data_IF_307780125908
#
_entry.id   IF_307780125908
#
_cell.length_a   1.000
_cell.length_b   1.000
_cell.length_c   1.000
_cell.angle_alpha   90.00
_cell.angle_beta   90.00
_cell.angle_gamma   90.00
#
_symmetry.space_group_name_H-M   'P 1'
#
loop_
_entity.id
_entity.type
_entity.pdbx_description
1 polymer ?
#
# COMPACT_ATOMS: atom_id res chain seq x y z
N UNK A 1 -10.68 24.95 4.89
CA UNK A 1 -11.66 24.90 5.71
C UNK A 1 -10.85 23.53 6.56
N UNK A 2 -10.73 22.62 6.11
CA UNK A 2 -9.85 21.18 6.21
C UNK A 2 -8.52 21.34 7.52
N UNK A 3 -7.83 21.96 7.52
CA UNK A 3 -6.65 22.23 8.05
C UNK A 3 -6.90 22.23 9.43
N UNK A 4 -7.85 23.01 10.14
CA UNK A 4 -8.39 23.75 11.45
C UNK A 4 -8.76 22.91 12.47
N UNK A 5 -9.19 21.38 11.81
CA UNK A 5 -9.44 20.27 13.14
C UNK A 5 -9.87 19.29 12.10
N UNK A 6 -8.48 18.61 11.99
CA UNK A 6 -8.23 17.20 11.52
C UNK A 6 -9.09 15.89 12.80
N UNK A 7 -8.94 16.39 13.66
CA UNK A 7 -9.69 14.83 14.88
C UNK A 7 -11.18 15.00 14.43
N UNK A 8 -11.49 16.25 14.78
CA UNK A 8 -13.52 16.28 14.46
C UNK A 8 -13.76 15.50 12.85
N UNK A 9 -12.99 15.92 12.02
CA UNK A 9 -13.63 15.77 10.80
C UNK A 9 -13.18 14.04 10.40
N UNK A 10 -12.13 13.56 10.95
CA UNK A 10 -11.88 11.67 10.93
C UNK A 10 -13.37 11.19 11.68
N UNK A 11 -13.86 11.95 12.81
CA UNK A 11 -14.27 11.09 13.81
C UNK A 11 -16.02 11.22 13.03
N UNK A 12 -16.19 12.12 12.37
CA UNK A 12 -17.34 12.54 11.56
C UNK A 12 -17.33 11.67 10.41
N UNK A 13 -16.33 11.60 9.63
CA UNK A 13 -16.26 10.65 8.40
C UNK A 13 -16.33 9.23 9.10
N UNK A 14 -15.85 9.15 9.94
CA UNK A 14 -15.77 7.81 10.88
C UNK A 14 -17.51 6.96 10.81
N UNK A 15 -18.16 7.99 11.24
CA UNK A 15 -19.47 8.06 12.05
C UNK A 15 -20.50 7.90 10.25
N UNK A 16 -19.75 8.73 9.55
CA UNK A 16 -20.97 8.70 8.38
C UNK A 16 -20.46 7.36 7.51
N UNK A 17 -19.20 6.64 7.41
CA UNK A 17 -19.18 5.48 6.79
C UNK A 17 -19.83 4.00 8.24
N UNK A 18 -19.86 4.23 9.01
CA UNK A 18 -20.63 3.31 9.77
C UNK A 18 -21.65 3.25 9.53
N UNK A 19 -22.91 4.57 9.27
CA UNK A 19 -24.13 4.53 8.66
C UNK A 19 -24.16 4.35 7.52
N UNK A 20 -23.44 4.74 6.80
CA UNK A 20 -23.93 4.26 5.12
C UNK A 20 -23.25 3.47 4.25
N UNK A 21 -22.49 2.26 5.63
CA UNK A 21 -21.80 1.00 4.98
C UNK A 21 -21.34 0.46 3.59
N UNK A 22 -23.12 0.32 3.18
CA UNK A 22 -23.82 -0.07 2.54
C UNK A 22 -23.77 0.44 0.99
N UNK A 23 -24.23 1.99 1.35
CA UNK A 23 -24.05 2.89 0.31
C UNK A 23 -22.87 3.13 0.00
N UNK A 24 -21.53 3.15 0.60
CA UNK A 24 -19.78 3.16 0.21
C UNK A 24 -19.69 2.19 -0.62
N UNK A 25 -19.85 1.17 -0.25
CA UNK A 25 -19.55 -0.22 -0.69
C UNK A 25 -20.20 -0.19 -2.34
N UNK A 26 -21.36 0.12 -2.44
CA UNK A 26 -22.15 0.51 -3.62
C UNK A 26 -21.40 1.12 -4.52
N UNK A 27 -20.99 2.15 -3.99
CA UNK A 27 -20.37 3.47 -4.87
C UNK A 27 -18.93 3.39 -5.37
N UNK A 28 -18.30 2.68 -4.78
CA UNK A 28 -16.92 1.99 -4.30
C UNK A 28 -17.14 0.70 -6.04
N UNK A 29 -18.20 -0.10 -6.06
CA UNK A 29 -18.28 -0.66 -7.01
C UNK A 29 -18.45 -0.38 -8.63
N UNK A 30 -19.75 0.86 -7.85
CA UNK A 30 -20.05 1.49 -9.46
C UNK A 30 -18.84 2.33 -10.26
N UNK A 31 -17.65 3.17 -9.64
CA UNK A 31 -16.99 3.53 -9.50
C UNK A 31 -15.54 2.27 -10.08
N UNK A 32 -15.56 1.39 -10.12
CA UNK A 32 -14.57 0.31 -10.29
C UNK A 32 -15.48 -0.36 -11.28
N UNK A 33 -15.92 -0.41 -11.75
CA UNK A 33 -16.81 -0.81 -12.99
C UNK A 33 -16.86 0.07 -14.20
N UNK A 34 -16.76 1.43 -13.80
CA UNK A 34 -16.54 2.09 -14.89
C UNK A 34 -14.99 2.73 -15.35
N UNK A 35 -14.24 2.48 -14.25
CA UNK A 35 -12.73 2.31 -13.95
C UNK A 35 -11.71 1.12 -14.43
N UNK A 36 -12.65 0.26 -15.12
CA UNK A 36 -12.03 -0.77 -15.01
C UNK A 36 -9.90 -1.04 -15.49
N UNK A 37 -10.30 0.23 -17.02
CA UNK A 37 -9.21 -0.21 -17.65
C UNK A 37 -8.23 1.07 -17.33
N UNK A 38 -8.59 2.20 -16.37
CA UNK A 38 -7.83 2.66 -15.44
C UNK A 38 -6.91 1.71 -14.04
N UNK A 39 -8.16 0.95 -13.78
CA UNK A 39 -7.22 -0.49 -12.43
C UNK A 39 -5.83 -1.08 -13.58
N UNK A 40 -6.57 -1.45 -14.49
CA UNK A 40 -5.37 -2.32 -15.38
C UNK A 40 -4.37 -1.47 -16.11
N UNK A 41 -4.55 -0.34 -16.46
CA UNK A 41 -3.34 0.77 -16.40
C UNK A 41 -2.33 0.55 -15.00
N UNK A 42 -2.84 1.02 -14.13
CA UNK A 42 -2.30 0.93 -13.11
C UNK A 42 -1.60 -0.17 -12.64
N UNK A 43 -1.73 -1.56 -12.69
CA UNK A 43 -1.72 -2.98 -12.76
C UNK A 43 -0.46 -3.14 -13.21
N UNK A 44 -0.66 -2.77 -14.45
CA UNK A 44 0.30 -3.09 -15.75
C UNK A 44 1.81 -1.71 -15.50
N UNK A 45 1.64 -0.87 -14.74
CA UNK A 45 2.65 0.42 -14.84
C UNK A 45 3.12 -0.30 -13.45
N UNK A 46 2.72 -0.82 -12.22
CA UNK A 46 3.05 -1.21 -11.32
C UNK A 46 4.08 -2.62 -11.19
N UNK A 47 3.33 -3.23 -12.22
CA UNK A 47 4.57 -4.76 -12.36
C UNK A 47 5.64 -4.35 -13.65
N UNK A 48 5.38 -3.46 -14.35
CA UNK A 48 6.47 -3.20 -14.79
C UNK A 48 7.89 -2.32 -14.09
N UNK A 49 7.15 -1.55 -13.55
CA UNK A 49 8.04 -0.81 -12.09
C UNK A 49 8.68 -1.86 -11.49
N UNK A 50 8.36 -2.66 -10.86
CA UNK A 50 8.92 -3.82 -9.56
C UNK A 50 9.44 -4.39 -10.62
N UNK A 51 9.52 -4.58 -12.04
CA UNK A 51 10.37 -5.58 -12.62
C UNK A 51 11.25 -4.67 -12.63
N UNK A 52 11.82 -3.66 -13.15
CA UNK A 52 12.81 -2.69 -13.41
C UNK A 52 13.34 -2.25 -12.24
N UNK A 53 12.96 -2.52 -11.15
CA UNK A 53 13.48 -2.40 -9.92
C UNK A 53 14.39 -3.67 -9.54
N UNK A 54 13.95 -5.10 -9.94
CA UNK A 54 14.39 -6.43 -9.65
C UNK A 54 15.55 -6.19 -10.53
N UNK A 55 17.22 -6.41 -9.33
CA UNK A 55 18.39 -6.53 -10.11
C UNK A 55 18.02 -8.24 -10.41
N UNK A 56 19.38 -8.18 -11.26
CA UNK A 56 19.33 -9.66 -11.41
C UNK A 56 20.49 -10.13 -10.41
N UNK A 57 20.56 -9.95 -9.33
CA UNK A 57 20.82 -10.87 -8.32
C UNK A 57 20.34 -10.99 -6.97
N UNK A 58 18.95 -10.24 -7.41
CA UNK A 58 17.86 -10.69 -6.44
C UNK A 58 17.55 -11.81 -6.19
N UNK A 59 17.20 -12.08 -4.97
CA UNK A 59 16.91 -13.48 -4.43
C UNK A 59 15.67 -14.01 -4.81
N UNK A 60 15.09 -14.89 -5.71
CA UNK A 60 13.99 -14.71 -6.07
C UNK A 60 12.72 -15.65 -5.08
N UNK A 61 14.02 -16.93 -4.19
CA UNK A 61 13.43 -17.57 -3.35
C UNK A 61 12.56 -17.02 -2.50
N UNK A 62 13.96 -15.82 -1.42
CA UNK A 62 13.45 -15.20 -0.92
C UNK A 62 12.51 -14.35 -0.19
N UNK A 63 12.10 -13.42 -1.93
CA UNK A 63 11.04 -12.58 -2.28
C UNK A 63 9.81 -13.47 -2.56
N UNK A 64 10.16 -14.42 -2.70
CA UNK A 64 8.72 -15.55 -2.29
C UNK A 64 8.13 -16.24 -1.10
N UNK A 65 9.68 -15.96 0.03
CA UNK A 65 9.13 -16.38 0.94
C UNK A 65 8.19 -15.27 1.40
N UNK A 66 8.42 -13.89 1.60
CA UNK A 66 8.09 -13.12 2.05
C UNK A 66 6.13 -13.53 1.55
N UNK A 67 6.33 -13.66 0.25
CA UNK A 67 4.49 -13.66 0.07
C UNK A 67 3.85 -14.88 0.53
N UNK A 68 4.37 -15.90 0.56
CA UNK A 68 4.07 -16.79 1.40
C UNK A 68 3.65 -17.10 2.63
N UNK A 69 4.81 -16.22 3.74
CA UNK A 69 4.70 -15.88 4.67
C UNK A 69 3.56 -14.71 5.06
N UNK A 70 3.31 -13.58 4.56
CA UNK A 70 2.44 -13.16 4.45
C UNK A 70 0.86 -13.82 4.46
N UNK A 71 0.73 -14.73 3.09
CA UNK A 71 -0.44 -15.42 3.46
C UNK A 71 -0.83 -16.15 4.20
N UNK A 72 0.78 -17.24 4.93
CA UNK A 72 0.26 -18.01 6.24
C UNK A 72 -0.11 -17.00 7.92
N UNK A 73 0.62 -15.83 7.71
CA UNK A 73 0.14 -15.03 8.87
C UNK A 73 -1.24 -14.48 8.60
N UNK A 74 -1.78 -14.44 7.44
CA UNK A 74 -3.24 -13.97 7.37
C UNK A 74 -4.55 -15.11 7.33
N UNK A 75 -3.64 -16.53 7.19
CA UNK A 75 -4.69 -17.44 7.52
C UNK A 75 -4.25 -17.91 9.21
N UNK A 76 -3.11 -17.69 9.54
CA UNK A 76 -3.28 -17.80 11.43
C UNK A 76 -4.10 -16.51 11.99
N UNK A 77 -3.68 -15.79 11.81
CA UNK A 77 -4.19 -14.44 12.84
C UNK A 77 -5.48 -14.24 12.27
N UNK A 78 -5.63 -14.44 11.45
CA UNK A 78 -7.03 -14.03 10.56
C UNK A 78 -7.14 -12.40 10.36
N UNK A 79 -5.88 -11.66 10.44
CA UNK A 79 -5.54 -9.83 9.72
C UNK A 79 -4.66 -10.54 8.63
N UNK A 80 -5.27 -9.42 7.70
CA UNK A 80 -4.84 -8.86 6.27
C UNK A 80 -3.25 -8.74 6.47
N UNK A 81 -2.00 -9.66 6.07
CA UNK A 81 -0.44 -9.09 5.81
C UNK A 81 -0.21 -8.56 4.21
N UNK A 82 0.18 -7.76 4.32
CA UNK A 82 1.28 -7.71 2.90
C UNK A 82 2.56 -7.31 3.35
N UNK A 83 3.30 -7.18 1.66
CA UNK A 83 4.28 -7.29 1.74
C UNK A 83 4.85 -5.70 1.12
N UNK A 84 5.44 -5.53 1.81
CA UNK A 84 5.34 -3.98 1.40
C UNK A 84 7.00 -3.72 1.08
N UNK A 85 7.71 -2.72 0.50
CA UNK A 85 8.67 -2.04 0.40
C UNK A 85 9.04 -1.17 1.31
N UNK A 86 10.56 -1.44 2.11
CA UNK A 86 10.66 -0.22 3.35
C UNK A 86 11.06 0.54 3.01
N UNK A 87 11.87 0.85 1.50
CA UNK A 87 12.38 1.88 1.04
C UNK A 87 11.34 1.90 -0.78
N UNK A 88 10.56 2.54 -0.77
CA UNK A 88 9.22 2.50 -1.80
C UNK A 88 9.56 2.61 -3.48
N UNK A 89 8.99 2.00 -4.09
CA UNK A 89 9.58 1.76 -5.55
C UNK A 89 8.83 2.80 -5.94
N UNK A 90 8.45 3.80 -5.56
CA UNK A 90 8.01 5.00 -6.57
C UNK A 90 8.18 5.91 -5.07
N UNK A 91 8.45 7.00 -4.98
CA UNK A 91 8.60 8.67 -4.57
C UNK A 91 9.44 9.27 -5.34
N UNK A 92 9.73 10.85 -4.91
CA UNK A 92 9.73 12.27 -5.73
C UNK A 92 11.01 12.07 -4.92
N UNK A 93 11.58 11.64 -3.85
CA UNK A 93 12.99 12.06 -3.10
C UNK A 93 14.20 10.36 -3.53
N UNK A 94 13.43 9.36 -3.93
CA UNK A 94 14.25 8.07 -3.89
C UNK A 94 13.14 7.09 -4.50
N UNK A 95 13.61 5.83 -4.94
CA UNK A 95 12.93 4.63 -5.55
C UNK A 95 14.10 3.48 -4.95
N UNK A 96 13.23 2.51 -3.97
CA UNK A 96 14.17 1.51 -3.64
C UNK A 96 14.12 0.28 -4.71
N UNK A 97 14.93 -0.89 -4.38
CA UNK A 97 15.00 -1.65 -4.99
C UNK A 97 13.64 -2.83 -4.77
N UNK A 98 13.45 -3.76 -5.94
CA UNK A 98 12.53 -4.71 -5.64
C UNK A 98 13.43 -6.02 -5.27
N UNK A 99 14.08 -6.14 -3.93
CA UNK A 99 15.46 -7.60 -3.12
C UNK A 99 14.28 -7.59 -2.11
N UNK A 100 14.91 -8.78 -1.67
CA UNK A 100 14.10 -9.17 -0.23
C UNK A 100 15.19 -8.63 0.97
N UNK A 101 16.02 -7.96 0.89
CA UNK A 101 16.45 -6.90 1.86
C UNK A 101 15.85 -5.05 2.17
N UNK A 102 14.91 -5.09 1.26
CA UNK A 102 13.84 -3.88 1.21
C UNK A 102 12.78 -4.45 1.06
N UNK A 103 12.15 -5.46 1.28
CA UNK A 103 10.61 -6.17 1.59
C UNK A 103 10.42 -6.18 3.46
N UNK A 104 9.11 -6.09 4.08
CA UNK A 104 8.60 -6.33 5.31
C UNK A 104 7.24 -7.04 5.07
N UNK A 105 6.75 -7.36 6.57
CA UNK A 105 5.56 -8.04 6.25
C UNK A 105 4.78 -6.84 6.78
N UNK A 106 3.61 -6.26 6.49
CA UNK A 106 3.14 -5.09 7.03
C UNK A 106 1.56 -5.76 7.34
N UNK A 107 0.50 -5.23 8.58
CA UNK A 107 -0.77 -5.51 8.23
C UNK A 107 -1.27 -4.65 7.06
N UNK A 108 -2.58 -4.49 6.98
CA UNK A 108 -3.11 -4.16 5.21
C UNK A 108 -3.05 -2.85 5.89
N UNK A 109 -3.07 -2.88 7.25
CA UNK A 109 -3.75 -1.43 7.62
C UNK A 109 -2.42 -0.27 8.26
N UNK A 110 -1.58 -1.05 8.17
CA UNK A 110 0.18 -0.32 8.61
C UNK A 110 0.51 0.04 6.79
N UNK A 111 0.59 -1.04 5.96
CA UNK A 111 0.75 -0.95 4.89
C UNK A 111 -0.33 0.24 4.27
N UNK A 112 -1.52 0.45 4.12
CA UNK A 112 -2.10 1.47 3.86
C UNK A 112 -1.54 2.88 4.51
N UNK A 113 -1.40 2.99 5.48
CA UNK A 113 -0.70 4.30 6.64
C UNK A 113 0.43 4.30 6.23
N UNK A 114 1.60 3.66 5.51
CA UNK A 114 2.42 4.06 4.96
C UNK A 114 2.60 4.26 3.88
N UNK A 115 2.40 4.01 3.16
CA UNK A 115 2.15 4.07 1.24
C UNK A 115 3.33 4.43 0.76
N UNK A 116 3.68 5.16 -0.21
CA UNK A 116 4.70 4.92 -0.59
C UNK A 116 5.42 6.70 0.00
N UNK A 117 4.89 6.72 1.13
CA UNK A 117 5.39 8.10 2.02
C UNK A 117 6.63 8.23 3.38
N UNK A 118 6.77 6.98 3.24
CA UNK A 118 7.39 7.10 4.59
C UNK A 118 8.64 5.68 4.42
N UNK A 119 10.01 5.86 4.84
CA UNK A 119 10.83 4.87 4.84
C UNK A 119 12.17 5.73 6.06
N UNK A 120 13.05 4.41 6.79
CA UNK A 120 14.10 4.77 7.22
C UNK A 120 14.72 5.96 7.28
N UNK A 121 15.41 6.58 8.07
CA UNK A 121 15.89 7.91 7.84
C UNK A 121 16.07 8.94 6.42
N UNK A 122 14.15 9.11 6.79
CA UNK A 122 13.64 10.18 5.89
C UNK A 122 14.00 11.37 6.84
N UNK A 123 14.33 12.48 6.43
CA UNK A 123 14.59 14.17 6.68
C UNK A 123 13.16 14.85 6.29
N UNK A 124 13.56 15.33 7.59
CA UNK A 124 11.93 16.09 7.75
C UNK A 124 11.32 17.13 6.80
N UNK A 125 12.68 17.49 5.77
CA UNK A 125 12.03 18.58 4.39
C UNK A 125 11.36 17.34 3.53
N UNK A 126 11.35 16.00 3.66
CA UNK A 126 11.19 15.27 2.74
C UNK A 126 9.58 14.77 3.07
N UNK A 127 8.95 14.95 4.23
CA UNK A 127 7.93 14.58 4.87
C UNK A 127 6.44 15.67 4.09
N UNK A 128 6.04 15.10 3.08
CA UNK A 128 4.08 15.89 2.36
C UNK A 128 3.74 15.60 3.13
#
# INVERSE_FOLDING_TARGET
WNAKNPECNKKSSQKWYQKNKKKARKNVKNWEEKNQERKKFYSASYRARKKQAMPLWADQEKINWFYLEATRLTAETGIEYHVDHIFPLKNRYLCGLHVHENLQLLTATENFSKNNRQWPGQLSCQKD
#
